data_IF_446168714563
#
_entry.id   IF_446168714563
#
_cell.length_a   1.000
_cell.length_b   1.000
_cell.length_c   1.000
_cell.angle_alpha   90.00
_cell.angle_beta   90.00
_cell.angle_gamma   90.00
#
_symmetry.space_group_name_H-M   'P 1'
#
loop_
_entity.id
_entity.type
_entity.pdbx_description
1 polymer ?
#
# COMPACT_ATOMS: atom_id res chain seq x y z
N UNK A 1 -19.70 -70.05 10.62
CA UNK A 1 -18.64 -69.56 10.22
C UNK A 1 -18.86 -68.02 10.26
N UNK A 2 -18.75 -67.23 11.47
CA UNK A 2 -18.31 -65.90 11.56
C UNK A 2 -16.81 -65.39 11.39
N UNK A 3 -16.03 -65.16 10.52
CA UNK A 3 -14.63 -64.62 10.81
C UNK A 3 -14.54 -63.21 11.33
N UNK A 4 -13.65 -62.80 12.27
CA UNK A 4 -13.47 -61.75 13.01
C UNK A 4 -12.73 -60.72 11.93
N UNK A 5 -13.98 -59.97 12.21
CA UNK A 5 -13.82 -58.74 11.24
C UNK A 5 -12.76 -57.87 11.20
N UNK A 6 -11.92 -57.96 13.24
CA UNK A 6 -10.98 -56.62 13.56
C UNK A 6 -10.12 -56.65 13.35
N UNK A 7 -9.08 -57.44 12.37
CA UNK A 7 -7.60 -57.32 12.05
C UNK A 7 -7.91 -56.71 10.67
N UNK A 8 -9.28 -56.36 9.85
CA UNK A 8 -8.95 -55.32 8.67
C UNK A 8 -9.36 -54.39 8.88
N UNK A 9 -9.96 -53.69 10.09
CA UNK A 9 -10.52 -52.51 10.55
C UNK A 9 -9.08 -51.95 11.34
N UNK A 10 -8.09 -52.76 12.12
CA UNK A 10 -6.86 -52.27 12.23
C UNK A 10 -5.94 -51.69 11.29
N UNK A 11 -6.17 -52.66 10.25
CA UNK A 11 -5.22 -52.56 9.32
C UNK A 11 -5.99 -50.55 8.55
N UNK A 12 -6.90 -51.04 8.65
CA UNK A 12 -7.39 -50.20 7.83
C UNK A 12 -7.41 -48.28 8.38
N UNK A 13 -7.06 -48.16 9.80
CA UNK A 13 -6.67 -47.63 10.46
C UNK A 13 -5.39 -46.65 10.59
N UNK A 14 -4.76 -48.40 10.73
CA UNK A 14 -3.43 -48.22 10.55
C UNK A 14 -2.98 -47.33 9.22
N UNK A 15 -3.71 -47.86 7.80
CA UNK A 15 -3.35 -47.17 6.81
C UNK A 15 -4.07 -45.97 6.92
N UNK A 16 -5.24 -45.78 7.57
CA UNK A 16 -5.61 -44.14 7.63
C UNK A 16 -5.05 -43.13 8.39
N UNK A 17 -4.31 -43.35 9.47
CA UNK A 17 -2.93 -43.09 10.25
C UNK A 17 -2.16 -42.77 9.62
N UNK A 18 -1.30 -43.95 8.42
CA UNK A 18 0.00 -43.04 8.11
C UNK A 18 -0.87 -42.18 6.35
N UNK A 19 -1.33 -42.13 6.69
CA UNK A 19 -1.99 -41.41 5.05
C UNK A 19 -2.36 -40.14 5.05
N UNK A 20 -2.95 -40.02 6.87
CA UNK A 20 -2.99 -38.58 7.25
C UNK A 20 -1.88 -38.28 7.43
N UNK A 21 -0.66 -38.36 8.07
CA UNK A 21 0.20 -38.30 8.14
C UNK A 21 1.24 -37.98 7.27
N UNK A 22 1.30 -38.59 6.17
CA UNK A 22 1.48 -38.50 4.88
C UNK A 22 1.03 -36.77 3.81
N UNK A 23 -0.32 -37.03 4.35
CA UNK A 23 -0.94 -35.37 3.95
C UNK A 23 -0.85 -34.41 4.95
N UNK A 24 -0.11 -34.72 5.71
CA UNK A 24 0.15 -32.92 6.82
C UNK A 24 1.16 -32.60 6.02
N UNK A 25 1.27 -31.61 5.28
CA UNK A 25 2.46 -31.13 4.89
C UNK A 25 3.29 -30.90 5.66
N UNK A 26 4.64 -31.10 5.71
CA UNK A 26 5.54 -30.63 6.73
C UNK A 26 5.91 -29.54 7.34
N UNK A 27 4.93 -28.83 8.51
CA UNK A 27 4.81 -27.31 8.46
C UNK A 27 5.95 -27.25 9.72
N UNK A 28 6.20 -26.16 9.65
CA UNK A 28 7.21 -25.23 10.07
C UNK A 28 7.15 -25.65 11.95
N UNK A 29 8.36 -26.60 12.59
CA UNK A 29 8.73 -26.35 13.86
C UNK A 29 8.37 -25.05 14.33
N UNK A 30 7.81 -24.93 15.56
CA UNK A 30 7.84 -23.83 16.68
C UNK A 30 9.12 -23.55 16.87
N UNK A 31 10.33 -24.48 16.67
CA UNK A 31 11.62 -24.67 16.99
C UNK A 31 12.52 -23.79 15.83
N UNK A 32 12.08 -24.60 14.91
CA UNK A 32 12.39 -23.60 13.68
C UNK A 32 11.77 -22.51 13.77
N UNK A 33 10.64 -22.34 13.43
CA UNK A 33 9.97 -21.13 13.61
C UNK A 33 10.90 -20.08 14.10
N UNK A 34 10.91 -20.09 15.41
CA UNK A 34 12.30 -19.40 16.55
C UNK A 34 13.41 -19.48 15.66
N UNK A 35 14.21 -20.18 14.97
CA UNK A 35 15.63 -20.13 14.93
C UNK A 35 15.31 -19.34 13.49
N UNK A 36 14.45 -19.59 12.33
CA UNK A 36 14.35 -18.87 11.22
C UNK A 36 14.15 -17.06 11.89
N UNK A 37 13.22 -16.99 12.87
CA UNK A 37 13.11 -15.13 13.62
C UNK A 37 14.81 -14.55 14.09
N UNK A 38 15.03 -15.78 14.43
CA UNK A 38 16.43 -15.06 14.96
C UNK A 38 17.79 -14.56 13.99
N UNK A 39 17.86 -15.58 13.07
CA UNK A 39 18.30 -15.31 11.66
C UNK A 39 18.06 -14.15 11.35
N UNK A 40 16.73 -13.38 10.88
CA UNK A 40 16.27 -12.60 10.47
C UNK A 40 16.83 -11.02 11.22
N UNK A 41 16.62 -11.70 11.94
CA UNK A 41 17.11 -10.57 13.39
C UNK A 41 18.65 -10.12 13.28
N UNK A 42 18.68 -10.81 13.37
CA UNK A 42 20.50 -11.09 12.89
C UNK A 42 20.84 -10.76 11.27
N UNK A 43 20.49 -10.90 10.73
CA UNK A 43 20.66 -9.96 9.05
C UNK A 43 20.25 -8.41 8.85
N UNK A 44 19.39 -8.48 10.02
CA UNK A 44 18.47 -6.71 9.96
C UNK A 44 19.88 -5.91 10.75
N UNK A 45 20.27 -6.40 11.82
CA UNK A 45 21.29 -6.33 12.89
C UNK A 45 22.29 -5.88 11.53
N UNK A 46 22.93 -7.34 11.00
CA UNK A 46 24.28 -7.36 9.83
C UNK A 46 24.04 -6.13 8.79
N UNK A 47 22.58 -5.40 8.36
CA UNK A 47 22.46 -4.42 7.60
C UNK A 47 22.00 -2.96 8.18
N UNK A 48 21.97 -2.67 9.33
CA UNK A 48 21.82 -1.78 10.20
C UNK A 48 23.06 -1.20 10.83
N UNK A 49 24.07 -1.90 10.80
CA UNK A 49 24.74 -1.98 11.45
C UNK A 49 26.35 -1.30 10.21
N UNK A 50 26.06 -2.28 9.26
CA UNK A 50 26.81 -1.36 8.06
C UNK A 50 26.47 -0.17 7.44
N UNK A 51 24.77 -0.27 7.47
CA UNK A 51 24.56 1.39 7.53
C UNK A 51 24.78 2.49 8.15
N UNK A 52 24.79 2.36 9.91
CA UNK A 52 25.39 3.46 11.03
C UNK A 52 26.96 3.08 10.97
N UNK A 53 27.41 2.23 9.94
CA UNK A 53 29.15 2.71 10.10
C UNK A 53 29.33 2.90 8.95
N UNK A 54 29.00 2.54 7.65
CA UNK A 54 29.65 3.53 6.23
C UNK A 54 28.80 4.46 5.31
N UNK A 55 27.60 4.55 5.90
CA UNK A 55 26.60 5.58 5.11
C UNK A 55 25.82 6.72 5.81
N UNK A 56 25.86 6.62 7.23
CA UNK A 56 25.01 7.40 7.81
C UNK A 56 25.94 8.64 8.09
N UNK A 57 25.31 10.07 8.02
CA UNK A 57 23.95 10.12 7.62
C UNK A 57 22.64 10.02 6.50
N UNK A 58 23.73 9.54 5.39
CA UNK A 58 23.52 9.57 4.06
C UNK A 58 21.72 8.66 3.91
N UNK A 59 21.19 8.89 2.69
CA UNK A 59 20.00 8.27 2.30
C UNK A 59 20.41 6.76 2.73
N UNK A 60 21.08 6.01 1.92
CA UNK A 60 21.03 4.93 1.45
C UNK A 60 22.46 4.44 1.55
N UNK A 61 22.73 2.88 1.90
CA UNK A 61 24.16 2.04 2.02
C UNK A 61 24.32 1.65 0.62
N UNK A 62 25.87 1.78 -0.37
CA UNK A 62 26.53 0.89 -1.66
C UNK A 62 26.78 0.46 -0.49
N UNK A 63 26.33 -1.38 -0.81
CA UNK A 63 26.91 -2.11 0.27
C UNK A 63 27.87 -2.78 -0.72
N UNK A 64 28.02 -2.91 -1.39
CA UNK A 64 29.23 -3.11 -2.66
C UNK A 64 30.32 -3.15 -2.54
N UNK A 65 29.58 -1.24 -2.34
CA UNK A 65 31.48 -0.36 -2.36
C UNK A 65 31.68 0.19 -0.80
N UNK A 66 31.12 0.05 0.04
CA UNK A 66 30.88 1.09 1.56
C UNK A 66 30.75 2.02 1.55
N UNK A 67 29.93 3.08 0.69
CA UNK A 67 29.58 4.38 0.35
C UNK A 67 28.24 4.90 0.44
N UNK A 68 27.82 5.59 1.75
CA UNK A 68 26.53 6.30 1.44
C UNK A 68 26.39 7.20 0.01
N UNK A 69 24.89 7.27 -0.20
CA UNK A 69 24.07 8.07 -1.17
C UNK A 69 23.02 8.47 -0.83
N UNK A 70 22.55 9.82 -1.20
CA UNK A 70 21.25 10.27 -1.04
C UNK A 70 20.31 10.27 -2.71
N UNK A 71 19.44 9.47 -2.54
CA UNK A 71 18.84 9.10 -3.54
C UNK A 71 17.09 9.87 -3.61
N UNK A 72 16.80 10.25 -2.02
CA UNK A 72 15.99 11.06 -2.11
C UNK A 72 15.88 12.40 -1.82
N UNK A 73 16.50 12.80 -0.52
CA UNK A 73 16.85 14.49 -0.33
C UNK A 73 17.89 13.96 0.92
N UNK A 74 18.45 13.42 1.66
CA UNK A 74 19.87 13.30 2.64
C UNK A 74 18.71 13.49 3.46
N UNK A 75 17.97 13.28 4.30
CA UNK A 75 17.26 12.96 5.48
C UNK A 75 17.94 11.53 6.80
N UNK A 76 18.76 11.42 6.29
CA UNK A 76 19.03 9.50 6.77
C UNK A 76 17.83 8.66 6.40
N UNK A 77 17.33 8.58 5.64
CA UNK A 77 16.06 7.67 4.83
C UNK A 77 16.47 6.41 5.46
N UNK A 78 17.46 5.64 5.32
CA UNK A 78 17.13 4.47 6.02
C UNK A 78 17.25 4.18 7.22
N UNK A 79 17.90 5.27 8.19
CA UNK A 79 17.64 5.23 9.79
C UNK A 79 16.25 5.87 10.08
N UNK A 80 15.48 6.14 9.15
CA UNK A 80 13.87 6.49 9.61
C UNK A 80 13.06 5.85 9.12
N UNK A 81 13.24 4.80 8.07
CA UNK A 81 12.67 3.60 7.71
C UNK A 81 13.07 2.22 8.96
N UNK A 82 14.17 2.66 9.61
CA UNK A 82 14.07 1.54 10.54
C UNK A 82 13.80 1.33 11.53
N UNK A 83 13.16 2.56 12.58
CA UNK A 83 12.51 2.78 13.63
C UNK A 83 11.76 1.72 14.25
N UNK A 84 10.40 1.57 13.47
CA UNK A 84 9.90 0.76 13.93
C UNK A 84 9.92 -0.72 13.72
N UNK A 85 11.33 -1.25 12.94
CA UNK A 85 11.91 -2.30 12.60
C UNK A 85 12.48 -2.59 14.32
N UNK A 86 13.52 -1.59 14.27
CA UNK A 86 14.34 -1.73 16.00
C UNK A 86 13.03 -1.67 17.04
N UNK A 87 12.00 -0.85 16.65
CA UNK A 87 11.06 -1.45 17.83
C UNK A 87 10.06 -2.62 17.93
N UNK A 88 9.97 -2.76 16.55
CA UNK A 88 9.39 -4.69 16.54
C UNK A 88 10.36 -5.58 16.90
N UNK A 89 11.60 -5.55 16.93
CA UNK A 89 12.91 -6.45 17.33
C UNK A 89 13.22 -6.21 18.96
N UNK A 90 12.47 -5.08 19.84
CA UNK A 90 12.63 -4.73 21.00
C UNK A 90 13.79 -3.98 21.43
N UNK A 91 14.58 -3.30 20.35
CA UNK A 91 15.59 -2.68 20.43
C UNK A 91 15.50 -1.04 20.85
N UNK A 92 15.05 -1.38 22.37
CA UNK A 92 15.35 0.03 23.20
C UNK A 92 15.95 1.47 23.08
N UNK A 93 17.22 0.50 23.29
CA UNK A 93 18.34 1.62 23.27
C UNK A 93 18.71 2.06 22.09
N UNK A 94 18.83 1.65 20.58
CA UNK A 94 18.97 1.92 19.41
C UNK A 94 17.62 2.72 18.82
N UNK A 95 16.90 2.14 19.19
CA UNK A 95 15.23 2.96 18.84
C UNK A 95 15.29 4.37 19.65
N UNK A 96 15.58 4.13 20.44
CA UNK A 96 15.42 5.61 21.68
C UNK A 96 16.93 6.20 21.32
N UNK A 97 18.27 5.98 20.87
CA UNK A 97 19.18 7.23 20.48
C UNK A 97 19.17 7.40 19.04
N UNK A 98 18.02 6.65 18.03
CA UNK A 98 17.95 7.23 16.48
C UNK A 98 16.92 8.06 17.13
N UNK A 99 15.82 8.14 17.93
CA UNK A 99 14.75 9.19 17.87
C UNK A 99 15.28 10.42 18.67
N UNK A 100 16.36 10.53 19.51
CA UNK A 100 16.89 11.31 19.82
C UNK A 100 17.47 12.20 18.91
N UNK A 101 18.17 11.78 17.96
CA UNK A 101 19.06 11.83 16.90
C UNK A 101 17.99 12.82 16.44
N UNK A 102 17.16 12.09 15.32
CA UNK A 102 16.69 12.94 14.55
C UNK A 102 15.55 14.04 14.90
N UNK A 103 14.73 13.97 16.45
CA UNK A 103 14.47 15.01 16.84
C UNK A 103 15.56 16.70 16.96
N UNK A 104 16.74 16.19 17.28
CA UNK A 104 17.73 17.19 17.42
C UNK A 104 18.10 17.68 16.28
N UNK A 105 18.58 16.43 15.27
CA UNK A 105 19.46 16.65 13.98
C UNK A 105 18.93 17.03 13.33
N UNK A 106 18.08 16.28 12.52
CA UNK A 106 16.80 16.15 11.23
C UNK A 106 16.71 17.79 10.90
N UNK A 107 16.82 18.33 9.45
CA UNK A 107 16.23 19.40 9.52
C UNK A 107 15.58 19.29 7.43
N UNK A 108 14.45 19.50 7.30
CA UNK A 108 13.58 19.65 5.95
C UNK A 108 14.28 21.14 5.27
N UNK A 109 14.88 22.30 5.79
CA UNK A 109 15.24 23.78 5.02
C UNK A 109 16.38 22.74 4.04
N UNK A 110 16.40 22.50 3.02
CA UNK A 110 17.36 21.65 2.36
C UNK A 110 16.61 22.32 0.17
N UNK A 111 17.81 22.67 -0.16
CA UNK A 111 17.83 22.76 -1.27
C UNK A 111 17.56 21.86 -2.21
N UNK A 112 16.67 20.99 -2.18
CA UNK A 112 16.73 19.30 -3.07
C UNK A 112 15.12 19.26 -3.81
N UNK A 113 15.27 18.35 -5.01
CA UNK A 113 14.39 18.20 -5.18
C UNK A 113 13.99 16.88 -4.73
N UNK A 114 12.71 16.58 -4.49
CA UNK A 114 11.92 15.07 -3.97
C UNK A 114 10.65 15.15 -4.94
N UNK A 115 10.65 13.53 -4.49
CA UNK A 115 9.39 12.79 -4.70
C UNK A 115 8.30 12.93 -3.38
N UNK A 116 7.38 13.84 -3.53
CA UNK A 116 6.37 14.09 -2.37
C UNK A 116 5.59 12.22 -2.16
N UNK A 117 5.14 11.15 -3.15
CA UNK A 117 5.19 9.73 -2.94
C UNK A 117 6.06 9.65 -2.02
N UNK A 118 7.50 9.43 -2.61
CA UNK A 118 8.29 8.60 -1.83
C UNK A 118 8.55 9.15 -0.48
N UNK A 119 8.70 10.17 -0.33
CA UNK A 119 9.14 10.86 0.86
C UNK A 119 7.46 10.63 1.89
N UNK A 120 6.18 11.17 1.35
CA UNK A 120 4.92 10.71 2.27
C UNK A 120 5.39 8.89 3.26
N UNK A 121 5.24 7.99 2.15
CA UNK A 121 5.67 6.63 2.46
C UNK A 121 6.23 6.14 3.52
N UNK A 122 8.01 7.28 3.26
CA UNK A 122 8.65 6.59 3.68
C UNK A 122 8.95 7.70 4.75
N UNK A 123 9.49 8.57 5.04
CA UNK A 123 10.20 9.84 5.66
C UNK A 123 8.73 10.06 6.57
N UNK A 124 7.62 10.66 5.85
CA UNK A 124 6.42 11.28 7.01
C UNK A 124 5.39 9.64 7.33
N UNK A 125 5.88 8.96 6.98
CA UNK A 125 5.03 7.09 7.39
C UNK A 125 5.90 7.19 8.28
N UNK A 126 7.31 7.05 8.58
CA UNK A 126 8.33 6.34 9.63
C UNK A 126 8.22 7.55 10.76
N UNK A 127 8.12 8.61 10.33
CA UNK A 127 8.20 9.84 11.83
C UNK A 127 7.11 9.22 12.22
N UNK A 128 5.71 9.38 11.84
CA UNK A 128 4.34 9.11 12.73
C UNK A 128 4.71 7.95 13.37
N UNK A 129 5.01 6.67 12.65
CA UNK A 129 4.92 5.01 13.18
C UNK A 129 5.79 5.55 14.25
N UNK A 130 6.92 5.70 14.37
CA UNK A 130 8.02 6.15 15.34
C UNK A 130 7.60 7.34 16.41
N UNK A 131 6.77 7.76 15.86
CA UNK A 131 6.29 9.09 17.09
C UNK A 131 5.07 8.07 17.85
N UNK A 132 4.42 7.68 17.19
CA UNK A 132 2.73 6.56 17.92
C UNK A 132 3.91 5.28 18.70
N UNK A 133 4.80 4.79 18.45
CA UNK A 133 5.68 3.92 19.17
C UNK A 133 6.29 4.53 20.50
N UNK A 134 6.88 5.71 20.24
CA UNK A 134 7.78 6.00 20.97
C UNK A 134 6.52 7.35 22.63
N UNK A 135 5.62 7.87 21.91
CA UNK A 135 4.90 8.05 22.93
C UNK A 135 3.83 7.04 23.74
N UNK A 136 3.56 6.44 23.25
CA UNK A 136 2.60 5.39 24.03
C UNK A 136 3.68 3.92 25.11
N UNK A 137 3.33 4.67 26.05
CA UNK A 137 4.03 3.18 27.19
C UNK A 137 4.40 2.35 27.11
N UNK A 138 2.49 1.82 26.64
CA UNK A 138 2.34 0.36 26.32
C UNK A 138 3.09 -0.69 25.77
N UNK A 139 3.74 0.34 24.93
CA UNK A 139 4.63 -0.22 23.58
C UNK A 139 5.62 -1.16 24.01
N UNK A 140 6.18 -0.95 25.29
CA UNK A 140 7.73 -0.78 25.99
C UNK A 140 8.92 -0.32 24.90
N UNK A 141 8.41 0.88 24.47
CA UNK A 141 9.54 1.79 23.78
C UNK A 141 9.60 3.23 23.81
N UNK A 142 8.68 3.33 24.91
CA UNK A 142 8.81 4.86 25.12
C UNK A 142 10.35 5.59 25.34
N UNK A 143 10.03 6.96 25.06
CA UNK A 143 11.44 7.10 25.40
C UNK A 143 11.50 8.18 26.83
N UNK A 144 12.01 8.01 27.67
CA UNK A 144 11.52 9.18 28.42
C UNK A 144 11.43 10.66 28.58
N UNK A 145 12.92 10.90 27.40
CA UNK A 145 12.61 12.56 27.25
C UNK A 145 11.89 13.21 26.06
N UNK A 146 11.01 12.29 25.38
CA UNK A 146 10.89 12.49 24.00
C UNK A 146 9.11 13.79 24.31
N UNK A 147 9.73 14.16 23.44
CA UNK A 147 8.54 16.03 23.71
C UNK A 147 7.75 16.01 22.15
N UNK A 148 7.14 15.00 21.59
CA UNK A 148 6.61 15.10 20.32
C UNK A 148 7.44 15.64 19.07
N UNK A 149 8.73 15.62 19.25
CA UNK A 149 9.53 16.00 18.32
C UNK A 149 9.59 15.43 16.90
N UNK A 150 9.14 14.38 17.02
CA UNK A 150 9.17 13.36 15.71
C UNK A 150 7.31 13.91 14.86
N UNK A 151 6.76 14.44 15.55
CA UNK A 151 5.09 14.86 15.22
C UNK A 151 5.47 16.31 14.36
N UNK A 152 6.11 17.22 15.36
CA UNK A 152 6.60 18.04 14.53
C UNK A 152 6.98 18.01 13.40
N UNK A 153 8.14 17.18 13.45
CA UNK A 153 9.12 17.36 12.08
C UNK A 153 8.22 16.40 11.13
N UNK A 154 7.12 15.82 11.40
CA UNK A 154 6.06 15.00 10.33
C UNK A 154 5.08 16.25 9.74
N UNK A 155 4.76 16.99 10.85
CA UNK A 155 4.06 18.05 10.46
C UNK A 155 4.73 19.40 9.61
N UNK A 156 6.25 20.27 9.83
CA UNK A 156 7.10 20.81 9.08
C UNK A 156 6.88 20.06 8.09
N UNK A 157 7.44 18.58 7.33
CA UNK A 157 7.27 18.34 6.44
C UNK A 157 5.90 17.81 5.38
N UNK A 158 5.10 17.80 6.23
CA UNK A 158 3.73 17.86 4.93
C UNK A 158 3.49 19.15 4.83
N UNK A 159 3.61 20.29 6.10
CA UNK A 159 3.45 21.30 5.48
C UNK A 159 3.81 21.91 4.25
N UNK A 160 5.55 21.70 3.95
CA UNK A 160 6.56 21.87 2.93
C UNK A 160 5.79 21.15 1.53
N UNK A 161 4.91 19.97 1.77
CA UNK A 161 4.52 19.47 0.77
C UNK A 161 3.24 19.73 0.25
N UNK A 162 2.59 20.75 1.12
CA UNK A 162 1.02 21.20 0.71
C UNK A 162 1.00 22.14 -0.71
N UNK A 163 2.03 22.61 -1.08
CA UNK A 163 2.12 23.52 -2.54
C UNK A 163 1.87 22.93 -3.38
N UNK A 164 2.43 21.47 -3.26
CA UNK A 164 1.98 20.49 -4.37
C UNK A 164 0.85 19.95 -4.89
N UNK A 165 -0.56 19.90 -3.99
CA UNK A 165 -1.43 19.94 -4.41
C UNK A 165 -2.43 21.30 -4.18
N UNK A 166 -2.28 22.32 -4.36
CA UNK A 166 -2.29 23.66 -5.19
C UNK A 166 -2.35 23.60 -6.69
N UNK A 167 -2.73 22.43 -7.44
CA UNK A 167 -2.81 22.54 -9.03
C UNK A 167 -4.69 23.02 -9.34
N UNK A 168 -4.26 24.13 -10.51
CA UNK A 168 -5.75 24.51 -11.25
C UNK A 168 -6.42 23.33 -12.16
N UNK A 169 -6.97 22.69 -11.38
CA UNK A 169 -7.48 21.36 -12.32
C UNK A 169 -9.09 22.35 -12.77
N UNK A 170 -9.33 22.42 -14.21
CA UNK A 170 -10.42 23.02 -15.16
C UNK A 170 -11.24 22.36 -14.85
N UNK A 171 -12.45 22.90 -14.00
CA UNK A 171 -13.91 22.39 -13.92
C UNK A 171 -14.80 22.13 -14.97
N UNK A 172 -14.63 20.82 -15.15
CA UNK A 172 -15.61 20.05 -16.01
C UNK A 172 -16.82 19.76 -15.39
N UNK A 173 -17.74 20.80 -15.10
CA UNK A 173 -19.25 20.73 -14.86
C UNK A 173 -19.81 20.05 -13.50
N UNK A 174 -18.95 19.46 -12.64
CA UNK A 174 -18.96 18.45 -11.27
C UNK A 174 -18.36 19.10 -10.77
N UNK A 175 -17.97 19.57 -9.38
CA UNK A 175 -17.42 19.60 -8.19
C UNK A 175 -15.47 20.06 -8.60
N UNK A 176 -15.38 21.04 -7.88
CA UNK A 176 -13.81 21.47 -8.10
C UNK A 176 -12.68 20.33 -7.37
N UNK A 177 -11.98 19.19 -8.22
CA UNK A 177 -11.18 18.41 -7.74
C UNK A 177 -9.47 18.81 -7.74
N UNK A 178 -9.35 19.20 -6.79
CA UNK A 178 -7.39 19.62 -6.75
C UNK A 178 -6.71 18.40 -6.65
N UNK A 179 -5.38 18.30 -8.24
CA UNK A 179 -4.87 17.23 -8.33
C UNK A 179 -3.27 17.97 -7.17
N UNK A 180 -2.55 16.90 -7.44
CA UNK A 180 -1.41 16.47 -6.65
C UNK A 180 0.04 16.86 -7.80
N UNK A 181 1.39 17.17 -7.88
CA UNK A 181 2.75 17.15 -8.28
C UNK A 181 3.48 16.45 -7.94
N UNK A 182 3.97 15.20 -8.63
CA UNK A 182 5.05 14.25 -8.18
C UNK A 182 6.01 14.55 -7.91
N UNK A 183 6.65 15.48 -8.47
CA UNK A 183 8.12 15.87 -8.27
C UNK A 183 8.15 17.68 -8.10
N UNK A 184 8.40 17.86 -6.31
CA UNK A 184 8.94 19.35 -5.87
C UNK A 184 10.14 19.63 -6.24
N UNK A 185 10.56 21.04 -7.12
CA UNK A 185 11.76 20.98 -7.09
C UNK A 185 11.85 22.60 -5.87
N UNK A 186 12.39 22.77 -5.05
CA UNK A 186 12.74 23.63 -3.93
C UNK A 186 11.90 23.76 -2.61
N UNK A 187 12.83 22.54 -1.71
CA UNK A 187 12.34 22.40 -0.36
C UNK A 187 12.74 24.00 0.54
N UNK A 188 13.33 24.76 -0.42
CA UNK A 188 13.31 26.02 0.94
C UNK A 188 11.69 27.19 0.59
N UNK A 189 11.20 26.73 1.39
CA UNK A 189 10.19 28.11 1.17
C UNK A 189 10.30 29.16 1.51
N UNK A 190 10.59 29.90 0.45
CA UNK A 190 10.35 31.58 0.83
C UNK A 190 8.87 31.93 -0.14
N UNK A 191 8.33 32.51 0.51
CA UNK A 191 6.52 32.64 -0.19
C UNK A 191 7.60 33.74 -1.26
N UNK A 192 7.26 33.74 -2.25
CA UNK A 192 7.71 34.78 -3.63
C UNK A 192 6.94 33.84 -4.49
N UNK A 193 5.73 34.22 -4.89
CA UNK A 193 4.79 35.53 -5.34
C UNK A 193 3.48 34.83 -5.89
N UNK A 194 2.32 35.88 -5.54
CA UNK A 194 1.48 36.73 -6.06
C UNK A 194 1.90 37.22 -7.21
N UNK A 195 3.12 37.23 -8.13
CA UNK A 195 4.06 37.11 -9.21
C UNK A 195 4.77 36.44 -10.08
N UNK A 196 3.88 35.70 -10.92
CA UNK A 196 4.59 35.91 -12.49
C UNK A 196 3.70 35.02 -13.53
N UNK A 197 2.43 35.82 -13.73
CA UNK A 197 1.45 36.25 -14.57
C UNK A 197 2.96 36.45 -15.86
N UNK A 198 3.22 35.80 -16.62
CA UNK A 198 3.98 35.20 -17.60
C UNK A 198 5.82 34.60 -17.15
N UNK A 199 5.84 33.61 -18.38
CA UNK A 199 7.22 32.65 -18.51
C UNK A 199 7.42 31.70 -17.32
N UNK A 200 7.03 30.17 -17.68
CA UNK A 200 7.55 29.40 -17.57
C UNK A 200 7.59 28.59 -18.64
N UNK A 201 8.33 28.79 -19.61
CA UNK A 201 8.82 28.37 -20.20
C UNK A 201 10.27 26.99 -20.53
N UNK A 202 9.80 25.96 -18.78
CA UNK A 202 10.69 25.40 -18.54
C UNK A 202 10.10 23.88 -18.41
N UNK A 203 10.33 22.90 -18.95
CA UNK A 203 10.23 21.30 -18.86
C UNK A 203 8.39 20.98 -18.44
N UNK A 204 7.78 20.47 -19.50
CA UNK A 204 6.17 19.77 -19.34
C UNK A 204 6.29 18.46 -18.31
N UNK A 205 7.50 17.69 -18.28
CA UNK A 205 7.49 16.95 -17.72
C UNK A 205 6.77 16.55 -16.38
N UNK A 206 7.07 17.41 -15.40
CA UNK A 206 6.65 17.79 -14.07
C UNK A 206 5.55 17.81 -13.67
N UNK A 207 4.25 17.55 -14.89
CA UNK A 207 2.95 17.75 -14.81
C UNK A 207 1.93 15.96 -15.21
N UNK A 208 2.89 14.96 -14.80
CA UNK A 208 1.91 14.03 -14.80
C UNK A 208 2.21 13.35 -13.83
N UNK A 209 1.59 12.74 -13.19
CA UNK A 209 1.29 11.66 -11.82
C UNK A 209 1.43 10.55 -11.79
N UNK A 210 1.68 9.51 -11.54
CA UNK A 210 0.90 7.98 -11.37
C UNK A 210 -0.36 7.92 -10.42
N UNK A 211 -1.09 7.23 -10.32
CA UNK A 211 -2.08 6.99 -10.11
C UNK A 211 -1.70 6.26 -8.34
N UNK A 212 -1.16 5.47 -8.26
CA UNK A 212 -0.16 5.26 -6.72
C UNK A 212 0.13 6.58 -6.32
N UNK A 213 1.20 7.62 -7.19
CA UNK A 213 1.77 8.46 -6.56
C UNK A 213 0.45 10.05 -6.14
N UNK A 214 -0.60 9.96 -6.67
CA UNK A 214 -2.18 10.53 -6.00
C UNK A 214 -2.73 9.61 -5.32
N UNK A 215 -2.53 8.64 -5.29
CA UNK A 215 -3.99 7.78 -4.51
C UNK A 215 -2.84 7.26 -3.24
N UNK A 216 -1.99 7.57 -3.18
CA UNK A 216 -1.08 6.77 -1.39
C UNK A 216 -0.73 7.78 -0.60
N UNK A 217 -1.45 8.90 -0.05
CA UNK A 217 -0.56 9.96 0.47
C UNK A 217 -1.71 9.80 1.62
N UNK A 218 -3.23 8.98 1.75
CA UNK A 218 -3.97 9.58 2.33
C UNK A 218 -3.83 8.39 4.05
N UNK A 219 -3.18 7.75 4.23
CA UNK A 219 -3.09 7.19 5.75
C UNK A 219 -2.06 8.27 6.25
N UNK A 220 -0.92 8.24 5.75
CA UNK A 220 0.20 9.32 6.64
C UNK A 220 -1.02 10.37 7.06
N UNK A 221 -1.10 11.53 5.96
CA UNK A 221 -1.74 12.73 6.20
C UNK A 221 -2.73 12.27 6.47
N UNK A 222 -3.89 11.81 6.81
CA UNK A 222 -5.12 11.32 7.63
C UNK A 222 -4.36 11.45 8.70
N UNK A 223 -3.52 10.27 9.09
CA UNK A 223 -3.26 10.08 10.44
C UNK A 223 -2.55 11.63 10.96
N UNK A 224 -2.12 12.35 10.62
CA UNK A 224 -1.32 13.76 11.08
C UNK A 224 -2.00 14.81 11.09
N UNK A 225 -3.63 14.51 10.63
CA UNK A 225 -4.66 15.70 10.96
C UNK A 225 -5.08 14.86 11.78
N UNK A 226 -5.43 13.69 12.08
CA UNK A 226 -5.91 13.67 13.65
C UNK A 226 -5.44 13.79 14.80
N UNK A 227 -3.59 13.42 14.41
CA UNK A 227 -2.74 13.90 15.65
C UNK A 227 -2.70 15.42 16.03
N UNK A 228 -2.91 16.51 14.63
CA UNK A 228 -2.44 17.82 14.96
C UNK A 228 -3.92 18.71 14.59
N UNK A 229 -4.61 17.89 14.79
CA UNK A 229 -6.20 18.34 14.92
C UNK A 229 -6.24 19.91 13.78
N UNK A 230 -5.45 19.55 12.51
CA UNK A 230 -5.68 20.18 11.24
C UNK A 230 -5.95 19.17 10.25
N UNK A 231 -7.06 19.69 9.78
CA UNK A 231 -7.86 18.66 8.75
C UNK A 231 -7.40 19.09 7.40
N UNK A 232 -6.26 19.97 7.26
CA UNK A 232 -6.07 20.43 5.77
C UNK A 232 -5.11 18.85 4.88
N UNK A 233 -4.73 18.32 5.69
CA UNK A 233 -3.73 17.25 5.53
C UNK A 233 -4.56 15.84 4.72
N UNK A 234 -5.69 15.49 5.53
CA UNK A 234 -6.36 14.62 5.03
C UNK A 234 -7.57 15.39 3.88
N UNK A 235 -7.85 16.89 3.88
CA UNK A 235 -8.64 17.00 2.81
C UNK A 235 -8.08 17.16 1.49
N UNK A 236 -6.52 17.08 1.48
CA UNK A 236 -6.02 17.70 0.31
C UNK A 236 -5.95 16.24 -0.37
N UNK A 237 -5.53 14.92 0.56
CA UNK A 237 -5.37 13.89 -0.50
C UNK A 237 -6.27 13.17 -0.55
N UNK A 238 -7.39 13.54 0.36
CA UNK A 238 -8.79 13.21 0.08
C UNK A 238 -9.34 13.41 -1.45
N UNK A 239 -8.87 14.17 -1.50
CA UNK A 239 -9.83 15.36 -2.75
C UNK A 239 -8.32 14.72 -4.52
N UNK A 240 -7.38 14.34 -3.99
CA UNK A 240 -6.55 13.74 -4.92
C UNK A 240 -6.89 12.60 -5.03
N UNK A 241 -7.67 11.96 -4.02
CA UNK A 241 -8.19 11.07 -4.72
C UNK A 241 -9.28 10.29 -5.61
N UNK A 242 -10.25 11.58 -5.06
CA UNK A 242 -11.53 11.65 -5.77
C UNK A 242 -11.32 11.90 -7.19
N UNK A 243 -10.52 12.88 -7.40
CA UNK A 243 -9.64 13.49 -8.65
C UNK A 243 -9.35 12.26 -9.31
N UNK A 244 -8.49 11.73 -9.17
CA UNK A 244 -8.63 10.23 -9.72
C UNK A 244 -10.04 9.43 -10.20
N UNK A 245 -10.61 9.12 -9.27
CA UNK A 245 -11.82 8.19 -9.22
C UNK A 245 -12.62 8.65 -10.15
N UNK A 246 -12.60 9.87 -10.29
CA UNK A 246 -13.91 10.69 -11.11
C UNK A 246 -13.62 10.84 -12.64
N UNK A 247 -12.06 10.51 -12.50
CA UNK A 247 -11.42 10.45 -14.23
C UNK A 247 -11.36 8.86 -14.45
N UNK A 248 -12.13 7.85 -13.91
CA UNK A 248 -12.11 6.27 -14.25
C UNK A 248 -12.67 6.08 -15.42
N UNK A 249 -12.26 5.48 -16.38
CA UNK A 249 -13.43 4.69 -17.55
C UNK A 249 -14.49 4.21 -17.04
N UNK A 250 -15.51 4.21 -18.23
CA UNK A 250 -16.77 3.70 -18.55
C UNK A 250 -17.15 1.66 -17.71
N UNK A 251 -15.74 1.19 -17.48
CA UNK A 251 -15.45 -0.08 -17.23
C UNK A 251 -14.55 0.34 -15.61
N UNK A 252 -15.07 1.42 -14.77
CA UNK A 252 -14.07 1.36 -13.75
C UNK A 252 -13.00 0.92 -13.30
N UNK A 253 -11.61 1.15 -14.53
CA UNK A 253 -10.55 1.35 -14.57
C UNK A 253 -9.80 2.82 -14.33
N UNK A 254 -8.62 2.92 -14.17
CA UNK A 254 -8.13 4.13 -13.82
C UNK A 254 -6.70 3.60 -14.61
N UNK A 255 -6.13 5.04 -15.05
CA UNK A 255 -4.59 4.65 -15.99
C UNK A 255 -3.47 4.49 -15.02
N UNK A 256 -2.23 4.26 -15.42
CA UNK A 256 -1.25 4.18 -14.81
C UNK A 256 -0.13 5.75 -14.44
N UNK A 257 -0.65 6.70 -15.63
CA UNK A 257 -0.26 7.90 -15.24
C UNK A 257 -1.43 9.06 -16.01
N UNK A 258 -1.52 10.06 -15.02
CA UNK A 258 -2.64 11.38 -15.51
C UNK A 258 -1.67 12.57 -15.34
N UNK A 259 -2.18 13.36 -16.30
CA UNK A 259 -1.10 14.95 -16.77
C UNK A 259 -2.40 15.68 -15.44
N UNK A 260 -2.01 16.31 -14.28
CA UNK A 260 -2.42 17.11 -13.27
C UNK A 260 -3.05 18.05 -13.52
N UNK A 261 -3.26 18.75 -14.88
CA UNK A 261 -3.77 20.36 -15.21
C UNK A 261 -4.57 19.78 -16.20
N UNK A 262 -4.47 19.14 -17.03
CA UNK A 262 -5.69 18.73 -17.81
C UNK A 262 -6.48 17.85 -17.37
N UNK A 263 -6.00 16.70 -16.57
CA UNK A 263 -6.80 15.89 -16.11
C UNK A 263 -7.06 14.72 -16.90
N UNK A 264 -6.60 14.69 -18.08
CA UNK A 264 -6.10 13.74 -18.68
C UNK A 264 -4.79 12.37 -18.69
N UNK A 265 -5.75 10.96 -19.23
CA UNK A 265 -4.48 10.25 -18.62
C UNK A 265 -3.66 9.88 -19.73
N UNK A 266 -2.47 10.30 -19.60
CA UNK A 266 -1.41 9.73 -20.47
C UNK A 266 -1.15 8.54 -20.79
N UNK A 267 -0.80 8.05 -19.57
CA UNK A 267 -0.59 6.25 -19.49
C UNK A 267 -2.12 5.81 -19.25
N UNK A 268 -2.56 4.99 -20.22
CA UNK A 268 -3.97 4.27 -20.11
C UNK A 268 -3.91 2.81 -19.82
N UNK A 269 -2.96 2.40 -19.63
CA UNK A 269 -3.14 1.34 -19.10
C UNK A 269 -3.37 1.33 -17.47
N UNK A 270 -3.74 0.09 -17.68
CA UNK A 270 -5.04 -0.36 -16.54
C UNK A 270 -4.42 -1.58 -15.75
N UNK A 271 -4.08 -1.84 -14.83
CA UNK A 271 -3.43 -2.87 -13.82
C UNK A 271 -3.54 -3.23 -12.00
N UNK A 272 -2.98 -4.28 -11.96
CA UNK A 272 -2.95 -3.84 -9.98
C UNK A 272 -1.17 -3.79 -10.25
N UNK A 273 -0.27 -3.54 -10.70
CA UNK A 273 0.98 -3.74 -10.34
C UNK A 273 1.54 -1.86 -10.88
N UNK A 274 2.81 -1.97 -10.60
CA UNK A 274 3.23 -0.68 -10.76
C UNK A 274 3.05 0.77 -11.27
N UNK A 275 2.78 1.79 -10.57
CA UNK A 275 2.32 2.84 -10.90
C UNK A 275 0.69 3.18 -10.46
N UNK A 276 -0.25 2.14 -10.04
CA UNK A 276 -1.24 2.09 -9.39
C UNK A 276 -1.57 1.05 -8.55
N UNK A 277 -0.90 -0.12 -7.89
CA UNK A 277 -1.03 -0.92 -7.08
C UNK A 277 -1.34 -0.23 -5.75
N UNK A 278 -0.73 0.44 -4.93
CA UNK A 278 -0.92 0.94 -3.70
C UNK A 278 -2.41 2.20 -3.41
N UNK A 279 -2.47 2.16 -4.84
CA UNK A 279 -4.15 3.01 -4.58
C UNK A 279 -5.37 2.01 -4.52
N UNK A 280 -4.82 0.95 -4.41
CA UNK A 280 -5.84 0.09 -4.51
C UNK A 280 -6.13 -0.16 -2.57
N UNK A 281 -4.59 -0.77 -1.94
CA UNK A 281 -4.19 -0.88 -0.90
C UNK A 281 -4.60 0.13 -0.05
N UNK A 282 -4.40 1.51 -0.28
CA UNK A 282 -5.29 2.49 0.57
C UNK A 282 -6.42 3.17 0.51
N UNK A 283 -7.47 2.67 -0.16
CA UNK A 283 -8.81 2.80 -0.32
C UNK A 283 -9.34 1.63 0.95
N UNK A 284 -8.65 0.63 0.45
CA UNK A 284 -9.25 -0.48 1.84
C UNK A 284 -8.65 -0.40 2.88
N UNK A 285 -7.33 0.61 3.39
CA UNK A 285 -6.73 0.37 4.68
C UNK A 285 -6.88 1.89 5.29
N UNK A 286 -7.52 2.93 3.87
CA UNK A 286 -8.18 4.08 4.38
C UNK A 286 -9.46 4.03 5.22
N UNK A 287 -10.36 3.24 4.63
CA UNK A 287 -11.63 2.47 4.90
C UNK A 287 -11.19 2.05 6.32
N UNK A 288 -10.99 1.34 7.00
CA UNK A 288 -10.50 0.37 7.91
C UNK A 288 -9.87 1.27 9.13
N UNK A 289 -8.71 2.41 8.72
CA UNK A 289 -8.46 3.09 10.02
C UNK A 289 -9.02 4.21 10.32
N UNK A 290 -9.92 4.66 8.77
CA UNK A 290 -10.46 6.20 9.67
C UNK A 290 -12.12 5.56 9.51
N UNK A 291 -12.86 4.70 8.79
CA UNK A 291 -14.14 4.78 8.89
C UNK A 291 -15.14 5.36 7.79
N UNK A 292 -14.47 5.83 6.76
CA UNK A 292 -14.85 6.51 5.38
C UNK A 292 -15.33 5.80 4.69
N UNK A 293 -16.83 5.58 4.32
CA UNK A 293 -17.73 4.25 3.32
C UNK A 293 -17.12 5.16 1.93
N UNK A 294 -16.51 6.46 1.73
CA UNK A 294 -16.32 6.58 0.08
C UNK A 294 -15.09 5.60 -0.20
N UNK A 295 -13.96 5.73 0.77
CA UNK A 295 -13.07 4.81 0.16
C UNK A 295 -13.32 3.42 0.00
N UNK A 296 -14.66 2.86 0.85
CA UNK A 296 -14.53 1.41 0.20
C UNK A 296 -15.52 1.38 -0.89
N UNK A 297 -16.45 2.47 -1.09
CA UNK A 297 -17.24 2.52 -2.09
C UNK A 297 -16.16 2.58 -3.33
N UNK A 298 -15.09 3.25 -3.35
CA UNK A 298 -14.12 3.36 -4.20
C UNK A 298 -13.67 2.07 -4.59
N UNK A 299 -13.07 1.31 -3.50
CA UNK A 299 -12.46 -0.20 -3.29
C UNK A 299 -12.85 -0.88 -4.05
N UNK A 300 -14.41 -1.26 -3.74
CA UNK A 300 -14.83 -2.02 -4.20
C UNK A 300 -15.67 -2.09 -6.12
N UNK A 301 -15.96 -0.98 -6.05
CA UNK A 301 -16.12 -0.84 -8.05
C UNK A 301 -14.52 -0.79 -8.49
N UNK A 302 -13.94 -0.99 -7.40
CA UNK A 302 -12.41 -0.56 -8.60
C UNK A 302 -11.82 -2.44 -8.56
N UNK A 303 -12.29 -2.79 -7.19
CA UNK A 303 -11.87 -4.20 -7.48
C UNK A 303 -12.84 -5.30 -7.92
N UNK A 304 -14.06 -4.95 -8.40
CA UNK A 304 -14.46 -5.61 -9.50
C UNK A 304 -14.21 -5.45 -10.77
N UNK A 305 -13.89 -3.96 -11.20
CA UNK A 305 -13.32 -4.19 -12.29
C UNK A 305 -11.98 -4.52 -12.43
N UNK A 306 -11.13 -4.39 -11.49
CA UNK A 306 -10.32 -5.14 -11.83
C UNK A 306 -10.15 -6.89 -12.00
N UNK A 307 -11.15 -7.68 -10.93
CA UNK A 307 -11.22 -9.58 -11.15
C UNK A 307 -12.11 -9.66 -12.26
N UNK A 308 -12.96 -8.73 -12.73
CA UNK A 308 -13.65 -8.68 -14.26
C UNK A 308 -12.83 -8.35 -15.63
N UNK A 309 -11.98 -7.11 -15.87
CA UNK A 309 -10.98 -6.97 -16.73
C UNK A 309 -9.62 -7.40 -16.60
N UNK A 310 -8.80 -7.32 -15.46
CA UNK A 310 -7.69 -7.76 -15.22
C UNK A 310 -7.55 -9.14 -14.99
N UNK A 311 -8.37 -9.66 -14.34
CA UNK A 311 -8.09 -11.30 -13.70
C UNK A 311 -7.78 -12.48 -15.37
N UNK A 312 -6.88 -13.38 -15.64
CA UNK A 312 -6.63 -14.35 -16.41
C UNK A 312 -6.29 -15.34 -15.99
N UNK A 313 -6.79 -16.54 -15.42
CA UNK A 313 -6.62 -17.61 -14.51
C UNK A 313 -5.00 -18.08 -15.16
N UNK A 314 -3.95 -18.10 -14.38
CA UNK A 314 -3.83 -17.78 -12.94
C UNK A 314 -3.30 -16.22 -12.68
N UNK A 315 -3.06 -15.28 -13.78
CA UNK A 315 -2.65 -14.04 -13.56
C UNK A 315 -3.38 -13.04 -13.34
N UNK A 316 -2.75 -11.63 -13.54
CA UNK A 316 -3.64 -10.84 -14.12
C UNK A 316 -2.66 -9.79 -14.92
N UNK A 317 -3.38 -9.43 -15.96
CA UNK A 317 -2.64 -8.99 -17.25
C UNK A 317 -3.14 -7.31 -16.80
N UNK A 318 -2.43 -6.46 -17.94
CA UNK A 318 -2.57 -5.24 -17.95
C UNK A 318 -3.34 -4.75 -19.26
N UNK A 319 -4.42 -4.19 -19.06
CA UNK A 319 -5.28 -3.74 -20.45
C UNK A 319 -5.21 -2.30 -20.46
N UNK A 320 -5.97 -1.95 -21.51
CA UNK A 320 -6.17 -0.70 -21.74
C UNK A 320 -7.31 0.03 -21.31
N UNK A 321 -7.79 1.19 -20.09
CA UNK A 321 -8.55 1.39 -19.12
C UNK A 321 -9.90 1.77 -20.14
N UNK A 322 -10.28 1.84 -20.95
CA UNK A 322 -11.33 1.61 -21.74
C UNK A 322 -11.97 0.88 -22.39
N UNK A 323 -10.74 0.30 -23.28
CA UNK A 323 -11.56 -1.00 -24.25
C UNK A 323 -11.46 -2.44 -23.36
N UNK A 324 -10.58 -2.43 -22.51
CA UNK A 324 -10.47 -3.39 -21.59
C UNK A 324 -9.29 -4.67 -22.65
N UNK A 325 -8.94 -3.78 -23.74
CA UNK A 325 -8.15 -4.90 -24.79
C UNK A 325 -6.47 -4.77 -24.05
N UNK A 326 -5.84 -6.22 -23.63
CA UNK A 326 -4.78 -6.77 -23.44
C UNK A 326 -3.64 -5.32 -24.28
N UNK A 327 -2.87 -4.83 -23.45
CA UNK A 327 -1.85 -3.80 -23.78
C UNK A 327 -0.50 -4.93 -23.64
N UNK A 328 0.23 -5.17 -22.16
CA UNK A 328 1.10 -6.21 -21.42
C UNK A 328 0.87 -7.29 -21.29
N UNK A 329 1.31 -8.81 -21.29
CA UNK A 329 0.93 -9.96 -20.60
C UNK A 329 1.98 -10.03 -19.63
N UNK A 330 2.79 -8.80 -19.18
CA UNK A 330 3.69 -8.80 -18.23
C UNK A 330 3.19 -8.73 -16.43
N UNK A 331 3.64 -10.20 -15.93
CA UNK A 331 3.92 -9.91 -14.63
C UNK A 331 4.92 -9.44 -14.35
N UNK A 332 4.66 -8.37 -12.73
CA UNK A 332 5.83 -7.86 -12.02
C UNK A 332 5.70 -7.82 -10.69
N UNK A 333 7.05 -8.21 -9.86
CA UNK A 333 6.92 -8.82 -8.93
C UNK A 333 6.22 -7.93 -7.68
N UNK A 334 6.04 -6.04 -8.10
CA UNK A 334 5.35 -5.50 -7.33
C UNK A 334 3.98 -5.99 -7.73
N UNK A 335 3.30 -6.89 -8.11
CA UNK A 335 2.17 -7.14 -8.23
C UNK A 335 1.36 -7.97 -7.05
N UNK A 336 2.77 -8.80 -6.16
CA UNK A 336 2.89 -9.97 -5.14
C UNK A 336 2.04 -9.19 -4.14
N UNK A 337 1.69 -8.50 -3.91
CA UNK A 337 1.08 -7.26 -2.93
C UNK A 337 -0.57 -7.81 -2.76
N UNK A 338 -1.26 -8.36 -4.03
CA UNK A 338 -2.36 -8.00 -4.42
C UNK A 338 -3.23 -9.27 -3.77
N UNK A 339 -3.05 -10.64 -3.92
CA UNK A 339 -3.26 -11.68 -2.76
C UNK A 339 -3.31 -11.47 -1.38
N UNK A 340 -2.57 -10.45 -0.58
CA UNK A 340 -2.68 -10.33 0.47
C UNK A 340 -3.63 -9.25 0.68
N UNK A 341 -3.99 -8.11 -0.15
CA UNK A 341 -5.33 -7.63 0.05
C UNK A 341 -6.48 -8.64 0.13
N UNK A 342 -6.52 -9.17 -0.87
CA UNK A 342 -7.75 -10.12 -1.03
C UNK A 342 -8.16 -10.45 0.15
N UNK A 343 -6.95 -11.05 0.98
CA UNK A 343 -7.27 -12.07 2.29
C UNK A 343 -7.69 -11.22 3.14
N UNK A 344 -7.36 -9.51 3.14
CA UNK A 344 -7.61 -8.60 4.11
C UNK A 344 -9.48 -8.48 3.62
N UNK A 345 -9.55 -8.25 2.53
CA UNK A 345 -11.10 -7.96 1.99
C UNK A 345 -11.75 -9.15 2.62
N UNK A 346 -11.60 -10.61 2.18
CA UNK A 346 -12.53 -11.29 2.73
C UNK A 346 -12.48 -11.54 4.40
N UNK A 347 -11.68 -11.19 5.10
CA UNK A 347 -11.84 -11.11 6.46
C UNK A 347 -12.69 -10.44 7.21
N UNK A 348 -13.35 -9.42 6.34
CA UNK A 348 -14.32 -8.55 7.01
C UNK A 348 -15.71 -8.70 6.97
N UNK A 349 -16.64 -8.74 7.70
CA UNK A 349 -18.26 -9.86 6.92
C UNK A 349 -18.86 -8.33 6.59
N UNK A 350 -18.21 -7.55 5.96
CA UNK A 350 -18.97 -6.93 4.92
C UNK A 350 -18.92 -6.97 3.38
N UNK A 351 -17.64 -8.17 3.34
CA UNK A 351 -18.02 -8.83 1.94
C UNK A 351 -18.01 -10.12 1.88
N UNK A 352 -19.27 -10.52 2.83
CA UNK A 352 -19.90 -11.52 3.12
C UNK A 352 -20.80 -12.15 1.65
N UNK A 353 -20.24 -12.04 0.48
CA UNK A 353 -20.34 -13.53 -0.13
C UNK A 353 -21.02 -14.80 0.61
N UNK A 354 -21.95 -15.63 0.56
CA UNK A 354 -23.00 -16.10 1.29
C UNK A 354 -21.29 -17.78 1.21
N UNK A 355 -21.39 -18.23 2.12
CA UNK A 355 -20.60 -19.25 2.20
C UNK A 355 -20.51 -20.23 1.31
N UNK A 356 -21.92 -20.29 0.44
CA UNK A 356 -22.23 -21.29 -0.44
C UNK A 356 -21.21 -20.52 -1.86
N UNK A 357 -21.37 -19.36 -2.28
CA UNK A 357 -20.74 -18.70 -2.66
C UNK A 357 -19.22 -18.43 -3.02
N UNK A 358 -18.32 -18.50 -1.72
CA UNK A 358 -17.06 -19.16 -1.74
C UNK A 358 -16.83 -20.19 -1.94
N UNK A 359 -17.49 -21.67 -1.53
CA UNK A 359 -17.59 -22.49 -1.73
C UNK A 359 -17.68 -23.10 -3.46
N UNK A 360 -18.41 -22.66 -4.39
CA UNK A 360 -18.83 -22.59 -5.23
C UNK A 360 -17.39 -22.22 -6.15
N UNK A 361 -16.91 -21.03 -5.54
CA UNK A 361 -15.57 -20.60 -6.69
C UNK A 361 -14.26 -21.52 -5.95
N UNK A 362 -14.26 -22.02 -4.85
CA UNK A 362 -13.30 -22.67 -4.75
C UNK A 362 -13.30 -24.15 -5.49
N UNK A 363 -14.68 -24.76 -5.61
CA UNK A 363 -15.33 -25.79 -6.49
C UNK A 363 -14.44 -26.13 -7.99
N UNK A 364 -15.15 -24.59 -8.42
CA UNK A 364 -14.70 -23.73 -9.68
C UNK A 364 -13.04 -24.19 -9.99
N UNK A 365 -12.55 -23.44 -8.89
CA UNK A 365 -11.28 -23.35 -9.42
C UNK A 365 -10.22 -24.86 -9.62
N UNK A 366 -10.75 -25.62 -8.49
CA UNK A 366 -10.44 -26.94 -8.25
C UNK A 366 -10.61 -28.04 -9.07
N UNK A 367 -11.33 -27.73 -10.07
CA UNK A 367 -12.10 -28.70 -10.76
C UNK A 367 -12.10 -28.53 -12.41
N UNK A 368 -11.06 -27.98 -13.17
CA UNK A 368 -10.86 -27.67 -14.30
C UNK A 368 -11.84 -28.89 -15.24
N UNK A 369 -11.17 -30.17 -15.11
CA UNK A 369 -11.73 -31.25 -15.82
C UNK A 369 -13.07 -31.81 -15.27
N UNK A 370 -14.19 -31.29 -14.84
CA UNK A 370 -15.50 -31.68 -15.07
C UNK A 370 -16.33 -31.38 -16.44
N UNK A 371 -15.86 -30.15 -16.95
CA UNK A 371 -16.63 -29.96 -17.97
C UNK A 371 -16.71 -29.68 -19.26
N UNK A 372 -15.70 -31.21 -19.72
CA UNK A 372 -15.64 -31.76 -21.02
C UNK A 372 -16.47 -33.23 -20.91
N UNK A 373 -17.41 -33.66 -21.09
CA UNK A 373 -18.08 -34.42 -20.93
C UNK A 373 -20.08 -34.31 -20.56
N UNK A 374 -20.40 -33.96 -22.20
CA UNK A 374 -22.30 -34.54 -22.16
C UNK A 374 -22.73 -34.82 -21.08
N UNK A 375 -23.36 -33.65 -20.59
CA UNK A 375 -24.54 -34.17 -19.22
C UNK A 375 -24.86 -32.63 -18.79
N UNK A 376 -25.97 -32.18 -19.37
CA UNK A 376 -26.65 -30.82 -18.99
C UNK A 376 -27.39 -30.89 -17.66
N UNK A 377 -26.63 -29.99 -17.19
CA UNK A 377 -26.80 -29.27 -15.64
C UNK A 377 -27.16 -28.26 -15.66
N UNK A 378 -28.97 -28.04 -15.91
CA UNK A 378 -29.31 -26.53 -16.19
C UNK A 378 -29.60 -26.01 -15.05
N UNK A 379 -28.33 -25.48 -14.67
CA UNK A 379 -28.69 -24.58 -12.90
C UNK A 379 -29.36 -22.93 -14.05
N UNK A 380 -30.51 -22.90 -13.61
CA UNK A 380 -31.55 -22.16 -13.52
C UNK A 380 -30.94 -20.66 -13.49
N UNK A 381 -30.59 -19.93 -14.06
CA UNK A 381 -30.56 -18.22 -13.76
C UNK A 381 -31.72 -17.78 -13.06
N UNK A 382 -30.68 -18.13 -11.57
CA UNK A 382 -31.57 -17.38 -10.36
C UNK A 382 -31.93 -15.59 -11.03
N UNK A 383 -33.14 -15.12 -11.06
CA UNK A 383 -32.86 -13.85 -11.24
C UNK A 383 -32.77 -12.81 -10.22
N UNK A 384 -32.01 -12.25 -10.36
CA UNK A 384 -31.75 -10.40 -10.35
C UNK A 384 -33.07 -10.04 -9.33
N UNK A 385 -32.72 -9.53 -8.41
CA UNK A 385 -33.33 -8.33 -7.74
C UNK A 385 -33.66 -8.26 -5.47
N UNK A 386 -34.02 -7.21 -5.25
CA UNK A 386 -33.35 -6.08 -4.98
C UNK A 386 -31.91 -5.87 -3.75
N UNK A 387 -31.24 -4.72 -3.93
CA UNK A 387 -30.03 -4.25 -2.80
C UNK A 387 -31.05 -3.40 -1.79
N UNK A 388 -30.53 -3.77 -0.52
CA UNK A 388 -31.17 -3.16 0.27
C UNK A 388 -31.31 -2.04 0.31
N UNK A 389 -31.88 -1.43 0.48
CA UNK A 389 -32.23 0.08 0.93
C UNK A 389 -31.67 0.27 2.10
N UNK A 390 -30.33 1.18 2.73
CA UNK A 390 -30.30 0.91 4.17
C UNK A 390 -30.78 2.67 4.25
N UNK A 391 -31.49 3.19 5.19
CA UNK A 391 -31.87 4.08 6.46
C UNK A 391 -30.55 4.75 6.89
#
# INVERSE_FOLDING_TARGET
MGAPKKPLILILLIFFYFLICEIVAEGVTREQAKQLRDEVRDMFYHAFDGYMEHAFPHDELKPLSCGGEDTLGGYALTLIDSLDTLALLGDQERFSTSVEWIGKILRFDINKTVSVFETTIRILGGLLSAHLIASDYKTGMSVPSYDDELLHLAEDLARRMLPAFDTPTVPSESECVKFFYEVFEHFSVLLALFVFKHRFTRKLTWLITSTAGGGTLTLEFGVLSRLTNDPIFEQVTKNAVRGLWARRSRINLVGAHIDVFSGEWTQKDAGIGTSIDSFYEYLLKAYLLFGDEEYLFIFQEAYKAAMLYLFKDPWYVEVNMNSAALVWPLFNSLQAFWPGLQVITFSYPFFSWSWLEILILQLELMLPSLVSGNGIISLQRVSIWPLPKFR
#
